data_IF_274768788257
#
_entry.id   IF_274768788257
#
_cell.length_a   1.000
_cell.length_b   1.000
_cell.length_c   1.000
_cell.angle_alpha   90.00
_cell.angle_beta   90.00
_cell.angle_gamma   90.00
#
_symmetry.space_group_name_H-M   'P 1'
#
loop_
_entity.id
_entity.type
_entity.pdbx_description
1 polymer ?
#
# COMPACT_ATOMS: atom_id res chain seq x y z
N UNK A 1 7.80 -5.53 -18.02
CA UNK A 1 6.57 -5.62 -17.95
C UNK A 1 5.97 -4.49 -17.55
N UNK A 2 4.55 -4.55 -18.52
CA UNK A 2 3.61 -3.23 -18.88
C UNK A 2 3.01 -2.97 -17.62
N UNK A 3 3.06 -1.35 -17.05
CA UNK A 3 1.87 -0.93 -15.75
C UNK A 3 0.82 -1.42 -15.67
N UNK A 4 0.58 -1.71 -14.30
CA UNK A 4 -0.99 -2.34 -14.58
C UNK A 4 -2.07 -0.97 -14.07
N UNK A 5 -2.81 -1.17 -15.56
CA UNK A 5 -4.03 0.22 -15.31
C UNK A 5 -4.66 -0.07 -14.29
N UNK A 6 -4.19 1.50 -13.51
CA UNK A 6 -5.57 1.45 -12.36
C UNK A 6 -6.90 1.91 -12.46
N UNK A 7 -7.77 1.81 -12.38
CA UNK A 7 -9.35 2.16 -12.34
C UNK A 7 -9.49 3.38 -11.97
N UNK A 8 -10.38 4.62 -12.34
CA UNK A 8 -9.94 5.92 -12.13
C UNK A 8 -10.75 6.06 -10.87
N UNK A 9 -10.84 6.80 -9.98
CA UNK A 9 -11.61 7.26 -8.89
C UNK A 9 -13.17 7.54 -9.07
N UNK A 10 -13.07 8.70 -10.37
CA UNK A 10 -14.84 8.67 -11.71
C UNK A 10 -14.75 7.56 -11.64
N UNK A 11 -14.54 6.42 -12.43
CA UNK A 11 -14.82 5.57 -12.98
C UNK A 11 -15.33 4.33 -11.92
N UNK A 12 -14.98 4.52 -10.43
CA UNK A 12 -15.31 4.23 -9.49
C UNK A 12 -16.26 4.54 -8.99
N UNK A 13 -16.43 5.69 -8.44
CA UNK A 13 -18.23 6.43 -8.56
C UNK A 13 -18.75 6.24 -9.43
N UNK A 14 -18.62 6.02 -11.00
CA UNK A 14 -20.05 5.62 -11.83
C UNK A 14 -20.29 3.92 -11.68
N UNK A 15 -19.23 3.32 -11.79
CA UNK A 15 -19.47 2.03 -11.24
C UNK A 15 -20.33 1.96 -9.71
N UNK A 16 -19.66 2.33 -8.70
CA UNK A 16 -21.00 2.24 -7.49
C UNK A 16 -22.29 2.74 -8.16
N UNK A 17 -22.52 3.95 -8.92
CA UNK A 17 -23.79 4.38 -8.68
C UNK A 17 -24.62 3.46 -9.78
N UNK A 18 -24.14 2.53 -10.62
CA UNK A 18 -24.75 2.29 -11.88
C UNK A 18 -25.53 0.70 -10.84
N UNK A 19 -24.24 0.27 -9.86
CA UNK A 19 -24.64 -0.93 -9.05
C UNK A 19 -25.66 -0.39 -7.85
N UNK A 20 -25.77 0.39 -7.24
CA UNK A 20 -26.75 1.47 -6.75
C UNK A 20 -28.09 1.41 -7.40
N UNK A 21 -27.91 1.74 -8.93
CA UNK A 21 -29.33 1.72 -10.29
C UNK A 21 -29.99 -0.05 -10.31
N UNK A 22 -29.45 -0.91 -9.79
CA UNK A 22 -29.49 -1.84 -10.02
C UNK A 22 -28.57 -2.88 -11.29
N UNK A 23 -28.10 -2.24 -12.28
CA UNK A 23 -26.86 -2.86 -12.90
C UNK A 23 -26.71 -3.99 -12.43
N UNK A 24 -26.43 -4.80 -13.81
CA UNK A 24 -25.18 -5.86 -12.96
C UNK A 24 -23.81 -5.82 -13.05
N UNK A 25 -23.21 -6.59 -11.80
CA UNK A 25 -21.48 -6.27 -12.06
C UNK A 25 -20.79 -7.00 -13.46
N UNK A 26 -21.43 -7.41 -13.91
CA UNK A 26 -21.09 -8.54 -15.72
C UNK A 26 -21.04 -7.17 -16.65
N UNK A 27 -22.38 -6.69 -16.43
CA UNK A 27 -22.34 -5.18 -17.50
C UNK A 27 -21.41 -4.24 -16.77
N UNK A 28 -21.39 -4.06 -15.90
CA UNK A 28 -20.20 -2.46 -15.39
C UNK A 28 -19.39 -3.17 -15.95
N UNK A 29 -18.82 -4.12 -15.58
CA UNK A 29 -17.52 -4.47 -16.06
C UNK A 29 -17.45 -4.52 -17.59
N UNK A 30 -18.21 -4.88 -18.34
CA UNK A 30 -18.45 -4.96 -19.97
C UNK A 30 -18.63 -3.32 -20.19
N UNK A 31 -19.48 -2.24 -19.76
CA UNK A 31 -19.00 -1.18 -20.36
C UNK A 31 -17.75 -0.11 -20.04
N UNK A 32 -17.53 -0.54 -18.69
CA UNK A 32 -16.00 0.02 -18.49
C UNK A 32 -14.79 -0.50 -18.71
N UNK A 33 -14.82 -1.68 -19.32
CA UNK A 33 -13.63 -2.43 -20.16
C UNK A 33 -12.86 -2.95 -19.10
N UNK A 34 -13.43 -3.29 -18.15
CA UNK A 34 -12.44 -3.96 -17.05
C UNK A 34 -12.79 -5.45 -16.75
N UNK A 35 -11.87 -6.23 -16.25
CA UNK A 35 -12.31 -7.46 -15.66
C UNK A 35 -13.61 -7.43 -14.89
N UNK A 36 -14.54 -8.69 -14.65
CA UNK A 36 -15.35 -8.58 -13.82
C UNK A 36 -15.36 -8.45 -11.91
N UNK A 37 -13.99 -9.37 -11.99
CA UNK A 37 -13.41 -9.06 -10.68
C UNK A 37 -12.74 -8.24 -10.12
N UNK A 38 -12.52 -6.82 -10.91
CA UNK A 38 -12.52 -5.46 -10.45
C UNK A 38 -13.60 -4.76 -10.14
N UNK A 39 -15.13 -5.33 -10.60
CA UNK A 39 -16.20 -4.65 -9.99
C UNK A 39 -16.63 -5.08 -8.83
N UNK A 40 -16.51 -6.64 -8.57
CA UNK A 40 -16.51 -7.32 -7.39
C UNK A 40 -15.61 -6.86 -6.03
N UNK A 41 -14.66 -6.34 -6.69
CA UNK A 41 -13.66 -6.33 -5.44
C UNK A 41 -13.80 -4.77 -5.17
N UNK A 42 -14.36 -3.89 -5.74
CA UNK A 42 -14.61 -3.08 -5.57
C UNK A 42 -15.89 -2.52 -5.07
N UNK A 43 -16.95 -3.32 -5.11
CA UNK A 43 -18.60 -3.23 -4.75
C UNK A 43 -18.36 -3.98 -3.36
N UNK A 44 -17.82 -4.87 -2.91
CA UNK A 44 -17.10 -5.25 -1.64
C UNK A 44 -16.54 -4.58 -1.11
N UNK A 45 -15.39 -3.90 -1.00
CA UNK A 45 -15.12 -2.46 -0.47
C UNK A 45 -15.97 -1.54 -0.05
N UNK A 46 -16.57 -1.11 -1.08
CA UNK A 46 -17.87 -0.34 -1.21
C UNK A 46 -18.44 -0.23 0.06
N UNK A 47 -19.17 -1.70 0.21
CA UNK A 47 -19.99 -2.01 1.42
C UNK A 47 -19.41 -2.16 2.89
N UNK A 48 -18.11 -2.49 2.97
CA UNK A 48 -17.36 -2.11 4.26
C UNK A 48 -17.01 -1.09 4.11
N UNK A 49 -16.49 0.05 3.69
CA UNK A 49 -15.83 1.20 4.01
C UNK A 49 -16.67 2.33 3.65
N UNK A 50 -17.98 2.13 2.85
CA UNK A 50 -18.61 3.67 2.24
C UNK A 50 -17.95 4.71 1.17
N UNK A 51 -17.18 3.78 0.48
CA UNK A 51 -15.77 5.03 0.26
C UNK A 51 -14.98 4.46 -0.60
N UNK A 52 -14.90 5.30 -1.62
CA UNK A 52 -14.36 4.62 -3.35
C UNK A 52 -13.13 5.39 -3.71
N UNK A 53 -12.50 6.00 -2.76
CA UNK A 53 -11.14 6.81 -2.82
C UNK A 53 -10.32 5.67 -2.37
N UNK A 54 -9.22 5.55 -2.55
CA UNK A 54 -7.65 4.52 -2.68
C UNK A 54 -7.32 5.20 -1.18
N UNK A 55 -7.50 3.70 -0.39
CA UNK A 55 -6.37 3.93 1.05
C UNK A 55 -5.20 4.13 0.56
N UNK A 56 -4.76 5.21 1.12
CA UNK A 56 -2.99 5.61 1.53
C UNK A 56 -2.68 4.30 2.50
N UNK A 57 -1.86 3.46 1.32
CA UNK A 57 -0.72 2.72 1.55
C UNK A 57 0.84 3.06 2.85
N UNK A 58 0.01 2.83 4.23
CA UNK A 58 0.77 2.91 5.54
C UNK A 58 2.07 2.50 5.05
N UNK A 59 2.72 1.42 4.37
CA UNK A 59 4.09 1.13 4.24
C UNK A 59 4.22 0.46 6.03
N UNK A 60 5.06 -0.22 5.94
CA UNK A 60 6.40 -0.95 6.72
C UNK A 60 6.27 -0.10 8.16
N UNK A 61 5.98 -0.10 9.33
CA UNK A 61 6.28 0.68 10.16
C UNK A 61 7.61 1.11 10.34
N UNK A 62 8.35 1.86 10.40
CA UNK A 62 9.94 1.72 10.71
C UNK A 62 10.29 1.32 12.20
N UNK A 63 11.10 0.39 12.28
CA UNK A 63 11.45 0.02 13.66
C UNK A 63 12.92 0.85 14.41
N UNK A 64 13.80 1.17 13.71
CA UNK A 64 14.34 2.09 14.13
C UNK A 64 14.45 3.55 14.01
N UNK A 65 14.21 4.77 14.81
CA UNK A 65 14.64 5.87 15.11
C UNK A 65 15.32 6.34 14.09
N UNK A 66 15.36 7.91 13.75
CA UNK A 66 16.04 8.37 12.84
C UNK A 66 17.77 8.60 13.33
N UNK A 67 17.93 8.45 15.21
CA UNK A 67 18.71 8.60 15.71
C UNK A 67 19.21 7.24 15.41
N UNK A 68 19.27 6.05 15.33
CA UNK A 68 19.47 4.72 15.05
C UNK A 68 20.06 4.82 13.99
N UNK A 69 18.86 4.95 13.08
CA UNK A 69 19.70 4.88 11.57
C UNK A 69 20.56 5.66 11.24
N UNK A 70 21.36 7.03 11.90
CA UNK A 70 21.97 7.78 11.54
C UNK A 70 23.26 6.93 12.00
N UNK A 71 23.34 6.60 13.24
CA UNK A 71 24.21 5.52 14.22
C UNK A 71 24.77 4.43 13.25
N UNK A 72 23.66 3.41 12.89
CA UNK A 72 24.13 2.66 12.36
C UNK A 72 24.71 2.61 10.62
N UNK A 73 24.64 3.68 10.11
CA UNK A 73 24.70 4.42 8.76
C UNK A 73 26.65 4.54 9.35
N UNK A 74 26.69 5.77 10.48
CA UNK A 74 27.74 6.04 10.62
C UNK A 74 28.80 4.88 11.00
N UNK A 75 28.50 3.65 11.75
CA UNK A 75 29.12 2.46 12.26
C UNK A 75 29.38 1.54 10.98
N UNK A 76 28.41 1.35 9.71
CA UNK A 76 28.68 1.09 9.09
C UNK A 76 30.13 1.53 7.85
N UNK A 77 29.63 2.96 7.80
CA UNK A 77 30.63 3.30 6.93
C UNK A 77 32.45 3.42 7.38
N UNK A 78 31.94 4.14 8.86
CA UNK A 78 33.39 3.87 9.56
C UNK A 78 33.96 2.25 10.02
N UNK A 79 33.63 1.41 10.14
CA UNK A 79 33.78 0.22 10.13
C UNK A 79 33.01 -1.11 9.06
N UNK A 80 33.81 -1.16 7.93
CA UNK A 80 33.00 -1.25 6.70
C UNK A 80 33.18 -2.60 6.87
N UNK A 81 34.10 -3.76 7.70
CA UNK A 81 34.23 -4.88 7.75
C UNK A 81 33.29 -5.68 8.94
N UNK A 82 32.60 -4.65 9.70
CA UNK A 82 31.71 -4.84 11.05
C UNK A 82 30.41 -5.50 10.72
N UNK A 83 29.93 -6.65 11.00
CA UNK A 83 28.69 -7.64 10.81
C UNK A 83 27.56 -6.65 11.52
N UNK A 84 26.38 -6.93 11.01
CA UNK A 84 25.53 -6.38 11.84
C UNK A 84 24.96 -6.40 12.76
N UNK A 85 25.43 -7.88 13.34
CA UNK A 85 25.24 -8.09 14.69
C UNK A 85 25.82 -7.30 15.87
N UNK A 86 26.91 -6.76 15.50
CA UNK A 86 27.84 -6.12 16.42
C UNK A 86 27.77 -4.74 16.57
N UNK A 87 27.03 -3.79 15.44
CA UNK A 87 26.36 -2.57 15.64
C UNK A 87 24.96 -2.52 16.37
N UNK A 88 24.43 -3.98 15.83
CA UNK A 88 22.80 -4.02 16.90
C UNK A 88 23.32 -3.86 18.50
N UNK A 89 24.56 -4.95 18.38
CA UNK A 89 24.86 -4.55 20.14
C UNK A 89 25.16 -3.40 20.60
N UNK A 90 26.41 -2.29 19.41
CA UNK A 90 26.65 -1.16 20.03
C UNK A 90 25.67 -0.04 20.19
N UNK A 91 24.32 -0.28 19.62
CA UNK A 91 23.02 0.32 19.36
C UNK A 91 22.40 0.15 20.57
N UNK A 92 22.23 -1.02 21.20
CA UNK A 92 21.81 -1.47 22.23
C UNK A 92 22.37 -0.93 23.53
N UNK A 93 23.50 -0.79 23.37
CA UNK A 93 24.20 -0.79 24.48
C UNK A 93 24.26 1.14 25.29
N UNK A 94 24.01 1.77 23.69
CA UNK A 94 23.80 3.20 24.02
C UNK A 94 22.60 3.60 24.06
N UNK A 95 21.59 2.91 24.37
CA UNK A 95 19.74 2.92 24.69
C UNK A 95 19.43 2.46 26.17
N UNK A 96 20.67 2.01 26.94
CA UNK A 96 20.49 1.74 28.29
C UNK A 96 20.72 3.32 28.90
#
# INVERSE_FOLDING_TARGET
MPARRKLTTFNRGRAIAWLHDGVSKCEVARQLGVSHSVIVRLNQRFQTTNNVEERPRSGRPKKTTPREDRFIQRQALQHRATTCKVIRGQLREHQR
#
